data_IF_341649892003
#
_entry.id   IF_341649892003
#
_cell.length_a   1.000
_cell.length_b   1.000
_cell.length_c   1.000
_cell.angle_alpha   90.00
_cell.angle_beta   90.00
_cell.angle_gamma   90.00
#
_symmetry.space_group_name_H-M   'P 1'
#
loop_
_entity.id
_entity.type
_entity.pdbx_description
1 polymer ?
#
# COMPACT_ATOMS: atom_id res chain seq x y z
N UNK A 1 -1.29 -24.48 10.79
CA UNK A 1 -1.45 -23.41 9.83
C UNK A 1 -0.94 -21.86 10.76
N UNK A 2 -0.02 -21.03 9.73
CA UNK A 2 0.22 -19.78 10.24
C UNK A 2 -1.10 -18.37 9.83
N UNK A 3 -1.86 -18.43 10.68
CA UNK A 3 -3.30 -17.34 9.97
C UNK A 3 -2.18 -15.84 9.76
N UNK A 4 -1.76 -15.78 9.32
CA UNK A 4 -1.13 -14.16 8.74
C UNK A 4 -2.03 -12.59 9.30
N UNK A 5 -3.09 -13.10 7.85
CA UNK A 5 -4.44 -12.28 7.59
C UNK A 5 -5.46 -12.46 8.50
N UNK A 6 -6.54 -12.22 8.45
CA UNK A 6 -7.75 -12.53 9.88
C UNK A 6 -8.89 -11.86 9.55
N UNK A 7 -9.53 -12.10 8.46
CA UNK A 7 -10.44 -11.24 8.53
C UNK A 7 -10.45 -9.76 8.12
N UNK A 8 -9.70 -9.53 7.35
CA UNK A 8 -9.58 -7.85 6.54
C UNK A 8 -10.62 -7.78 4.98
N UNK A 9 -11.11 -6.38 5.52
CA UNK A 9 -12.43 -6.29 4.37
C UNK A 9 -11.84 -4.63 4.21
N UNK A 10 -11.35 -4.60 3.10
CA UNK A 10 -11.37 -2.86 2.23
C UNK A 10 -11.57 -3.08 1.08
N UNK A 11 -12.12 -1.72 0.49
CA UNK A 11 -12.60 -1.19 -1.10
C UNK A 11 -11.76 -0.42 -1.33
N UNK A 12 -11.09 0.02 -2.34
CA UNK A 12 -10.35 0.63 -3.38
C UNK A 12 -11.50 1.30 -4.26
N UNK A 13 -11.66 2.35 -4.81
CA UNK A 13 -11.93 3.37 -5.89
C UNK A 13 -11.54 3.73 -6.65
N UNK A 14 -11.81 3.75 -7.73
CA UNK A 14 -11.68 4.14 -9.60
C UNK A 14 -11.07 5.74 -8.76
N UNK A 15 -9.89 6.01 -9.52
CA UNK A 15 -9.20 7.57 -9.24
C UNK A 15 -8.73 7.73 -7.70
N UNK A 16 -9.25 7.21 -6.66
CA UNK A 16 -8.70 6.84 -5.52
C UNK A 16 -7.46 6.47 -4.77
N UNK A 17 -6.87 7.11 -4.03
CA UNK A 17 -5.38 6.36 -3.30
C UNK A 17 -6.11 5.39 -1.69
N UNK A 18 -6.75 4.30 -1.73
CA UNK A 18 -6.75 3.62 -0.54
C UNK A 18 -5.13 3.59 0.04
N UNK A 19 -4.67 4.41 1.75
CA UNK A 19 -3.39 4.03 2.32
C UNK A 19 -3.96 2.79 2.91
N UNK A 20 -2.72 1.88 2.77
CA UNK A 20 -2.62 0.64 4.30
C UNK A 20 -1.59 0.90 5.27
N UNK A 21 -1.81 1.20 6.10
CA UNK A 21 -0.33 1.66 7.18
C UNK A 21 -0.89 0.80 8.25
N UNK A 22 0.36 0.96 9.12
CA UNK A 22 0.66 -0.21 10.13
C UNK A 22 2.03 -0.64 10.05
N UNK A 23 3.00 -1.26 11.48
CA UNK A 23 3.79 -1.58 11.79
C UNK A 23 4.35 -2.59 11.12
N UNK A 24 5.59 -2.96 11.06
CA UNK A 24 6.32 -3.91 9.86
C UNK A 24 5.99 -5.60 10.71
N UNK A 25 5.88 -6.36 9.66
CA UNK A 25 5.23 -7.92 9.93
C UNK A 25 3.59 -7.56 10.37
N UNK A 26 2.60 -6.20 10.00
CA UNK A 26 1.28 -6.61 10.57
C UNK A 26 0.63 -7.07 9.10
N UNK A 27 1.19 -7.65 7.98
CA UNK A 27 0.61 -8.36 7.00
C UNK A 27 0.25 -7.92 5.93
N UNK A 28 0.53 -6.07 5.24
CA UNK A 28 0.51 -5.27 4.40
C UNK A 28 0.45 -5.89 3.05
N UNK A 29 2.03 -6.29 2.66
CA UNK A 29 2.67 -7.29 1.56
C UNK A 29 2.07 -8.15 1.72
N UNK A 30 1.49 -8.90 2.52
CA UNK A 30 0.76 -10.71 2.27
C UNK A 30 -0.83 -9.94 1.33
N UNK A 31 -1.38 -9.20 1.84
CA UNK A 31 -2.66 -9.21 1.74
C UNK A 31 -2.57 -8.58 0.03
N UNK A 32 -1.61 -7.47 -0.20
CA UNK A 32 -1.59 -7.17 -1.74
C UNK A 32 -0.68 -8.35 -2.37
N UNK A 33 0.01 -9.30 -2.09
CA UNK A 33 0.12 -10.65 -2.86
C UNK A 33 -0.87 -11.68 -3.07
N UNK A 34 -1.94 -11.86 -2.17
CA UNK A 34 -2.92 -12.32 -1.95
C UNK A 34 -4.02 -11.74 -2.99
N UNK A 35 -3.81 -10.67 -3.14
CA UNK A 35 -4.94 -10.21 -4.14
C UNK A 35 -4.06 -10.36 -5.61
N UNK A 36 -2.53 -10.43 -5.77
CA UNK A 36 -2.20 -10.19 -7.12
C UNK A 36 -2.05 -11.63 -7.58
N UNK A 37 -2.46 -13.02 -6.28
CA UNK A 37 -2.30 -14.23 -6.64
C UNK A 37 -0.45 -14.68 -6.66
N UNK A 38 0.18 -14.09 -5.81
CA UNK A 38 1.53 -14.36 -5.83
C UNK A 38 1.98 -14.79 -4.52
N UNK A 39 1.50 -15.13 -4.04
CA UNK A 39 1.51 -16.04 -2.26
C UNK A 39 2.41 -17.63 -2.86
N UNK A 40 2.94 -18.18 -2.41
CA UNK A 40 3.88 -19.27 -2.68
C UNK A 40 2.63 -20.23 -2.33
N UNK A 41 2.71 -21.58 -3.29
CA UNK A 41 2.03 -22.37 -3.16
C UNK A 41 1.18 -23.86 -2.24
N UNK A 42 2.02 -23.27 -0.78
CA UNK A 42 1.21 -23.56 0.00
C UNK A 42 0.55 -22.43 1.21
N UNK A 43 0.44 -21.38 0.51
CA UNK A 43 -0.64 -20.33 1.30
C UNK A 43 -1.94 -20.84 0.60
N UNK A 44 -2.82 -20.70 1.82
CA UNK A 44 -3.78 -20.66 2.26
C UNK A 44 -4.74 -19.37 1.92
N UNK A 45 -5.62 -18.90 0.59
CA UNK A 45 -6.61 -17.66 0.96
C UNK A 45 -7.96 -18.11 1.00
N UNK A 46 -8.58 -17.60 2.35
CA UNK A 46 -10.06 -17.45 1.91
C UNK A 46 -10.88 -16.23 1.91
N UNK A 47 -11.63 -16.64 1.56
CA UNK A 47 -12.99 -14.87 1.71
C UNK A 47 -13.12 -14.38 -0.09
N UNK A 48 -12.92 -13.36 -0.36
CA UNK A 48 -13.50 -12.76 -1.51
C UNK A 48 -12.38 -11.32 -2.14
N UNK A 49 -11.98 -11.64 -3.33
CA UNK A 49 -11.57 -10.47 -3.55
C UNK A 49 -11.56 -10.41 -4.94
N UNK A 50 -12.67 -8.88 -5.22
CA UNK A 50 -13.05 -8.60 -6.23
C UNK A 50 -12.09 -7.36 -6.84
N UNK A 51 -12.29 -7.64 -8.18
CA UNK A 51 -11.71 -6.60 -9.33
C UNK A 51 -12.84 -6.31 -10.75
N UNK A 52 -13.36 -4.82 -10.61
CA UNK A 52 -14.83 -4.89 -10.98
C UNK A 52 -15.58 -5.62 -11.33
N UNK A 53 -16.05 -6.44 -9.97
CA UNK A 53 -16.84 -6.76 -10.14
C UNK A 53 -16.30 -8.95 -10.09
N UNK A 54 -15.47 -8.71 -10.50
CA UNK A 54 -14.74 -10.15 -11.17
C UNK A 54 -14.05 -10.61 -9.48
N UNK A 55 -14.21 -12.19 -9.35
CA UNK A 55 -13.71 -12.58 -8.07
C UNK A 55 -12.10 -12.84 -8.66
N UNK A 56 -11.32 -12.50 -8.12
CA UNK A 56 -9.91 -12.98 -8.18
C UNK A 56 -9.53 -14.36 -7.41
N UNK A 57 -9.85 -14.49 -6.04
CA UNK A 57 -9.83 -15.93 -6.17
C UNK A 57 -10.44 -16.93 -6.01
N UNK A 58 -11.58 -16.81 -7.40
CA UNK A 58 -12.12 -18.06 -8.00
C UNK A 58 -11.54 -18.42 -8.85
N UNK A 59 -10.32 -17.56 -9.87
CA UNK A 59 -10.01 -17.64 -11.10
C UNK A 59 -9.17 -18.17 -11.01
N UNK A 60 -8.72 -19.17 -12.18
CA UNK A 60 -7.27 -20.30 -12.14
C UNK A 60 -6.14 -19.14 -12.23
N UNK A 61 -4.95 -19.89 -12.48
CA UNK A 61 -3.88 -19.14 -11.97
C UNK A 61 -3.25 -18.41 -13.26
N UNK A 62 -4.05 -18.87 -14.61
CA UNK A 62 -3.83 -18.33 -15.73
C UNK A 62 -4.39 -17.44 -15.99
N UNK A 63 -6.31 -17.44 -15.49
CA UNK A 63 -6.73 -15.80 -16.00
C UNK A 63 -5.98 -14.88 -14.76
N UNK A 64 -5.78 -15.43 -13.75
CA UNK A 64 -5.39 -14.33 -12.99
C UNK A 64 -3.97 -13.32 -13.58
N UNK A 65 -3.12 -14.53 -14.29
CA UNK A 65 -1.79 -14.09 -14.51
C UNK A 65 -2.32 -12.91 -16.17
N UNK A 66 -3.59 -13.64 -16.66
CA UNK A 66 -3.77 -12.73 -17.85
C UNK A 66 -3.83 -11.05 -17.49
N UNK A 67 -4.47 -10.53 -15.95
CA UNK A 67 -5.42 -9.77 -15.36
C UNK A 67 -3.49 -8.64 -14.53
N UNK A 68 -2.75 -9.58 -14.34
CA UNK A 68 -1.41 -8.96 -13.90
C UNK A 68 -0.64 -7.97 -15.44
N UNK A 69 -0.35 -6.99 -14.90
CA UNK A 69 0.19 -6.40 -16.03
C UNK A 69 -0.92 -5.56 -16.70
N UNK A 70 -1.85 -5.94 -17.26
CA UNK A 70 -3.00 -5.36 -18.13
C UNK A 70 -4.04 -4.66 -17.54
N UNK A 71 -4.37 -5.23 -16.21
CA UNK A 71 -5.65 -4.48 -15.47
C UNK A 71 -5.36 -4.40 -13.81
N UNK A 72 -5.21 -5.15 -13.50
CA UNK A 72 -3.90 -4.64 -12.14
C UNK A 72 -2.11 -4.78 -12.09
N UNK A 73 -1.39 -3.93 -11.35
CA UNK A 73 -0.28 -4.03 -11.68
C UNK A 73 0.58 -3.43 -9.97
N UNK A 74 1.58 -4.05 -9.65
CA UNK A 74 2.62 -3.36 -8.52
C UNK A 74 3.55 -3.60 -8.38
N UNK A 75 3.99 -1.68 -8.15
CA UNK A 75 5.25 -1.68 -7.76
C UNK A 75 5.48 -2.14 -6.19
N UNK A 76 6.60 -3.29 -6.41
CA UNK A 76 7.27 -3.87 -5.50
C UNK A 76 8.56 -2.68 -4.63
N UNK A 77 8.72 -3.17 -2.92
CA UNK A 77 9.44 -2.38 -1.94
C UNK A 77 10.58 -2.43 -2.37
N UNK A 78 11.18 -3.15 -3.46
CA UNK A 78 12.93 -2.88 -3.45
C UNK A 78 13.25 -2.76 -4.80
N UNK A 79 13.22 -1.30 -6.01
CA UNK A 79 13.63 -1.52 -7.05
C UNK A 79 14.75 -1.98 -7.49
N UNK A 80 15.97 -1.97 -6.28
CA UNK A 80 17.11 -3.14 -6.84
C UNK A 80 17.26 -4.48 -7.99
N UNK A 81 16.15 -5.27 -7.18
CA UNK A 81 15.70 -6.42 -7.48
C UNK A 81 14.48 -6.51 -8.20
N UNK A 82 13.44 -5.73 -8.34
CA UNK A 82 12.36 -5.38 -9.30
C UNK A 82 12.76 -5.86 -11.03
N UNK A 83 13.82 -4.64 -10.92
CA UNK A 83 14.20 -4.58 -12.82
C UNK A 83 15.24 -5.98 -12.80
N UNK A 84 15.32 -6.48 -14.29
CA UNK A 84 15.80 -7.75 -14.42
C UNK A 84 17.49 -6.88 -14.79
N UNK A 85 18.65 -7.11 -14.44
CA UNK A 85 19.81 -6.21 -14.96
C UNK A 85 20.04 -7.05 -16.56
N UNK A 86 19.68 -8.15 -16.84
CA UNK A 86 19.92 -8.36 -18.56
C UNK A 86 19.02 -7.38 -19.46
N UNK A 87 18.04 -6.67 -19.10
CA UNK A 87 17.81 -6.10 -19.98
C UNK A 87 18.05 -4.57 -20.41
N UNK A 88 17.21 -3.96 -20.98
CA UNK A 88 17.34 -2.59 -21.11
C UNK A 88 15.94 -1.90 -20.20
N UNK A 89 16.04 -0.86 -19.59
CA UNK A 89 14.77 -0.18 -18.62
C UNK A 89 13.33 0.39 -20.27
N UNK A 90 13.90 0.48 -21.50
CA UNK A 90 13.22 0.21 -22.36
C UNK A 90 12.22 -0.90 -22.92
N UNK A 91 13.41 -2.17 -22.94
CA UNK A 91 13.09 -3.28 -23.18
C UNK A 91 11.88 -3.71 -22.47
N UNK A 92 11.78 -3.59 -20.67
CA UNK A 92 11.52 -3.86 -19.71
C UNK A 92 9.95 -3.69 -19.55
N UNK A 93 9.94 -2.23 -20.06
CA UNK A 93 8.62 -1.22 -20.57
C UNK A 93 8.02 -2.01 -22.22
N UNK A 94 8.68 -1.90 -22.74
CA UNK A 94 7.86 -2.70 -24.23
C UNK A 94 7.61 -3.89 -23.93
N UNK A 95 8.40 -4.80 -22.81
CA UNK A 95 7.59 -6.21 -23.09
C UNK A 95 6.18 -6.24 -22.25
N UNK A 96 5.84 -5.21 -21.32
CA UNK A 96 4.64 -5.49 -21.01
C UNK A 96 3.98 -4.85 -22.01
N UNK A 97 3.72 -3.77 -22.98
CA UNK A 97 3.03 -3.53 -24.23
C UNK A 97 3.51 -4.39 -25.43
N UNK A 98 3.84 -5.24 -25.45
CA UNK A 98 3.85 -6.30 -26.43
C UNK A 98 2.96 -7.40 -26.30
N UNK A 99 3.17 -8.14 -24.99
CA UNK A 99 2.55 -8.85 -24.14
C UNK A 99 0.91 -8.79 -24.27
N UNK A 100 0.57 -7.53 -23.30
CA UNK A 100 -0.72 -7.22 -23.18
C UNK A 100 -1.83 -6.49 -24.26
N UNK A 101 -1.14 -5.23 -25.17
CA UNK A 101 -1.16 -4.78 -26.49
C UNK A 101 -0.96 -5.65 -27.33
N UNK A 102 -0.33 -6.04 -27.44
CA UNK A 102 0.25 -7.11 -28.98
C UNK A 102 0.49 -5.93 -30.06
N UNK A 103 1.31 -5.15 -29.35
CA UNK A 103 2.30 -4.28 -30.46
C UNK A 103 3.23 -5.14 -30.82
N UNK A 104 3.96 -4.98 -31.98
CA UNK A 104 5.03 -5.12 -32.62
C UNK A 104 6.56 -4.28 -31.76
N UNK A 105 7.66 -4.88 -32.27
CA UNK A 105 8.76 -4.48 -31.08
C UNK A 105 9.23 -3.26 -31.30
N UNK A 106 8.72 -2.62 -32.77
CA UNK A 106 9.53 -1.18 -32.47
C UNK A 106 8.14 -0.08 -32.03
N UNK A 107 7.41 -0.53 -32.80
CA UNK A 107 5.91 0.49 -31.81
C UNK A 107 5.59 0.45 -30.04
N UNK A 108 6.04 -1.03 -29.96
CA UNK A 108 6.38 -1.45 -28.11
C UNK A 108 7.63 -0.60 -27.44
N UNK A 109 8.87 -0.22 -28.15
CA UNK A 109 9.85 0.56 -27.87
C UNK A 109 9.50 1.79 -27.75
N UNK A 110 9.06 2.17 -28.85
CA UNK A 110 8.59 3.64 -29.07
C UNK A 110 7.63 4.14 -28.29
N UNK A 111 6.81 3.27 -27.61
CA UNK A 111 5.71 3.64 -26.78
C UNK A 111 5.94 4.03 -25.60
N UNK A 112 7.32 2.50 -25.01
CA UNK A 112 8.49 2.64 -23.89
C UNK A 112 9.22 4.01 -23.44
N UNK A 113 9.89 4.45 -24.55
CA UNK A 113 10.43 5.85 -24.66
C UNK A 113 8.85 6.88 -23.83
N UNK A 114 8.10 7.53 -24.89
CA UNK A 114 6.87 7.99 -24.71
C UNK A 114 6.51 7.51 -23.09
N UNK A 115 6.52 6.53 -22.46
CA UNK A 115 6.21 6.18 -20.97
C UNK A 115 7.46 6.41 -20.17
N UNK A 116 8.67 6.61 -19.93
CA UNK A 116 9.51 6.70 -19.77
C UNK A 116 10.13 8.46 -19.72
N UNK A 117 8.98 8.69 -20.44
CA UNK A 117 9.39 11.10 -20.81
C UNK A 117 8.15 10.83 -19.40
N UNK A 118 6.98 10.04 -19.70
CA UNK A 118 5.82 10.42 -18.76
C UNK A 118 6.03 10.39 -17.61
N UNK A 119 6.77 9.31 -16.90
CA UNK A 119 7.16 9.41 -15.62
C UNK A 119 8.88 10.13 -15.48
N UNK A 120 9.01 11.16 -16.30
CA UNK A 120 9.77 12.31 -15.79
C UNK A 120 11.37 11.76 -15.97
N UNK A 121 11.91 10.74 -16.55
CA UNK A 121 13.09 10.30 -16.96
C UNK A 121 13.89 11.58 -17.92
N UNK A 122 14.79 12.01 -17.55
CA UNK A 122 15.64 12.93 -18.56
C UNK A 122 16.51 12.32 -19.65
N UNK A 123 15.98 12.52 -21.11
CA UNK A 123 17.28 11.54 -22.28
C UNK A 123 16.12 10.50 -22.12
N UNK A 124 15.11 10.21 -22.29
CA UNK A 124 13.96 9.30 -21.99
C UNK A 124 14.84 8.22 -23.47
N UNK A 125 14.82 8.59 -24.35
CA UNK A 125 15.59 7.35 -25.44
C UNK A 125 16.67 7.11 -25.34
N UNK A 126 17.56 7.92 -24.63
CA UNK A 126 18.81 7.67 -24.25
C UNK A 126 18.70 6.11 -23.23
N UNK A 127 18.11 7.09 -22.26
CA UNK A 127 18.00 5.85 -20.82
C UNK A 127 17.29 4.64 -21.43
N UNK A 128 16.38 4.94 -22.07
CA UNK A 128 15.68 3.33 -22.48
C UNK A 128 16.50 2.38 -23.17
N UNK A 129 17.88 3.03 -23.67
CA UNK A 129 18.95 1.72 -23.79
C UNK A 129 20.25 1.51 -22.99
N UNK A 130 19.91 2.27 -22.05
CA UNK A 130 20.64 1.77 -20.19
C UNK A 130 19.88 0.70 -19.57
N UNK A 131 21.06 -0.91 -19.22
CA UNK A 131 20.55 -1.31 -18.06
C UNK A 131 20.48 -0.74 -17.13
N UNK A 132 19.60 -1.31 -15.95
CA UNK A 132 19.55 -0.79 -14.46
C UNK A 132 20.25 -0.79 -13.71
N UNK A 133 21.56 -0.97 -13.79
CA UNK A 133 23.21 -0.97 -13.26
C UNK A 133 23.63 0.69 -13.63
N UNK A 134 23.42 1.14 -15.01
CA UNK A 134 23.84 2.16 -15.42
C UNK A 134 22.96 3.07 -15.07
N UNK A 135 21.48 3.27 -14.15
CA UNK A 135 20.43 3.95 -13.40
C UNK A 135 20.81 4.71 -12.26
N UNK A 136 20.39 5.92 -11.98
CA UNK A 136 20.63 6.10 -10.40
C UNK A 136 19.30 5.27 -9.77
N UNK A 137 19.10 4.92 -8.38
CA UNK A 137 17.95 4.59 -7.47
C UNK A 137 16.69 5.61 -7.91
N UNK A 138 16.72 6.19 -8.25
CA UNK A 138 15.17 7.48 -8.26
C UNK A 138 14.77 7.22 -9.82
N UNK A 139 15.79 6.59 -10.84
CA UNK A 139 15.10 5.93 -12.22
C UNK A 139 15.38 4.79 -12.10
N UNK A 140 15.35 4.01 -11.49
CA UNK A 140 14.88 2.48 -10.90
C UNK A 140 13.77 3.00 -10.80
N UNK A 141 13.22 3.35 -9.97
CA UNK A 141 11.90 3.72 -9.42
C UNK A 141 10.86 4.19 -10.41
N UNK A 142 11.48 5.18 -11.12
CA UNK A 142 10.74 5.51 -12.20
C UNK A 142 10.56 4.48 -13.53
N UNK A 143 11.47 3.47 -13.81
CA UNK A 143 10.83 3.15 -14.63
C UNK A 143 10.04 1.77 -14.17
N UNK A 144 10.39 1.47 -13.00
CA UNK A 144 9.70 0.04 -12.15
C UNK A 144 7.84 1.40 -12.47
N UNK A 145 7.64 1.96 -12.31
CA UNK A 145 6.17 3.05 -12.24
C UNK A 145 5.76 2.99 -14.02
N UNK A 146 6.59 3.00 -14.76
CA UNK A 146 6.22 3.00 -16.31
C UNK A 146 6.43 1.82 -16.64
N UNK A 147 6.78 0.53 -15.89
CA UNK A 147 6.39 -1.08 -16.41
C UNK A 147 4.80 -1.25 -15.71
N UNK A 148 4.98 -0.59 -14.42
CA UNK A 148 3.68 -0.66 -13.93
C UNK A 148 2.19 -0.30 -14.32
N UNK A 149 2.57 0.93 -15.32
CA UNK A 149 1.16 1.77 -15.80
C UNK A 149 1.29 1.99 -16.98
N UNK A 150 2.56 0.87 -17.70
CA UNK A 150 2.78 1.02 -19.33
C UNK A 150 1.08 0.64 -19.76
N UNK A 151 0.20 -0.59 -19.46
CA UNK A 151 -1.11 -0.83 -19.86
C UNK A 151 -2.08 -0.24 -19.01
N UNK A 152 -1.91 0.92 -17.96
CA UNK A 152 -2.83 1.66 -17.65
C UNK A 152 -4.21 0.82 -17.36
N UNK A 153 -3.11 0.26 -15.71
CA UNK A 153 -4.28 -0.92 -15.14
C UNK A 153 -5.16 -0.25 -14.47
N UNK A 154 -6.18 -0.55 -14.11
CA UNK A 154 -7.49 -0.40 -12.89
C UNK A 154 -7.26 -0.59 -11.89
N UNK A 155 -5.89 -1.30 -11.58
CA UNK A 155 -5.62 -1.04 -9.93
C UNK A 155 -4.10 -1.26 -10.12
N UNK A 156 -3.75 -0.28 -9.26
CA UNK A 156 -2.37 -0.04 -9.24
C UNK A 156 -1.79 -0.36 -7.16
N UNK A 157 -1.15 -1.39 -7.10
CA UNK A 157 -0.66 -1.84 -5.71
C UNK A 157 0.67 -0.92 -5.64
N UNK A 158 0.84 -0.46 -4.75
CA UNK A 158 2.41 0.06 -4.52
C UNK A 158 2.99 0.32 -3.02
N UNK A 159 3.43 -1.20 -3.05
CA UNK A 159 3.94 -1.71 -1.88
C UNK A 159 5.33 -0.93 -1.39
N UNK A 160 5.45 0.28 -0.66
CA UNK A 160 6.55 1.23 -0.33
C UNK A 160 7.11 1.69 -1.55
N UNK A 161 6.55 2.29 -2.27
CA UNK A 161 7.13 2.35 -3.71
C UNK A 161 8.25 3.44 -3.35
N UNK A 162 8.75 4.21 -1.41
CA UNK A 162 9.51 5.59 -1.79
C UNK A 162 10.43 4.71 -1.03
N UNK A 163 10.45 3.47 -0.32
CA UNK A 163 11.42 2.71 0.75
C UNK A 163 13.19 3.60 0.08
N UNK A 164 14.22 3.87 1.02
CA UNK A 164 15.49 3.98 0.47
C UNK A 164 15.87 5.19 -0.48
N UNK A 165 14.57 6.16 -0.77
CA UNK A 165 14.97 7.32 -1.51
C UNK A 165 14.96 8.32 -0.53
N UNK A 166 15.76 9.67 -1.34
CA UNK A 166 15.98 10.68 -0.70
C UNK A 166 14.42 11.43 -0.54
N UNK A 167 14.02 12.04 0.40
CA UNK A 167 12.66 13.08 0.38
C UNK A 167 12.47 13.98 -0.84
N UNK A 168 13.58 14.40 -1.14
CA UNK A 168 13.00 15.34 -2.60
C UNK A 168 12.46 14.18 -3.74
N UNK A 169 13.35 13.34 -3.89
CA UNK A 169 12.69 12.07 -4.85
C UNK A 169 11.46 11.41 -4.49
N UNK A 170 11.07 11.41 -3.12
CA UNK A 170 10.09 10.38 -2.36
C UNK A 170 8.98 11.65 -2.95
N UNK A 171 8.82 13.12 -2.89
CA UNK A 171 7.79 13.75 -3.13
C UNK A 171 7.32 14.15 -5.00
N UNK A 172 8.53 13.62 -5.39
CA UNK A 172 8.32 13.46 -6.69
C UNK A 172 7.69 12.63 -7.05
N UNK A 173 7.89 11.18 -7.05
CA UNK A 173 7.18 10.29 -7.38
C UNK A 173 5.97 9.79 -6.50
N UNK A 174 5.62 10.08 -5.66
CA UNK A 174 4.15 10.48 -5.12
C UNK A 174 3.15 11.52 -5.83
N UNK A 175 4.17 12.82 -6.14
CA UNK A 175 3.43 13.51 -6.96
C UNK A 175 2.96 12.93 -8.51
N UNK A 176 4.07 12.20 -8.82
CA UNK A 176 4.21 11.42 -10.27
C UNK A 176 2.83 10.41 -10.36
N UNK A 177 2.93 9.19 -9.16
CA UNK A 177 1.72 8.52 -8.84
C UNK A 177 0.04 9.60 -8.96
N UNK A 178 0.29 10.62 -8.01
CA UNK A 178 -1.51 11.59 -8.37
C UNK A 178 -1.84 11.67 -9.96
N UNK A 179 -0.74 12.15 -10.43
CA UNK A 179 -0.84 12.97 -11.46
C UNK A 179 -1.47 11.96 -12.56
N UNK A 180 -0.69 10.35 -12.60
CA UNK A 180 -0.81 9.44 -13.42
C UNK A 180 -2.08 8.91 -12.67
N UNK A 181 -2.69 8.93 -11.60
CA UNK A 181 -4.17 8.32 -11.13
C UNK A 181 -5.17 9.08 -11.72
N UNK A 182 -4.68 10.74 -12.05
CA UNK A 182 -5.92 11.43 -12.27
C UNK A 182 -5.95 11.28 -13.65
N UNK A 183 -4.92 11.05 -14.21
CA UNK A 183 -5.11 11.26 -16.03
C UNK A 183 -5.95 9.51 -16.43
N UNK A 184 -5.44 8.80 -15.53
CA UNK A 184 -6.08 7.42 -15.88
C UNK A 184 -7.21 6.63 -15.12
N UNK A 185 -7.68 6.90 -14.10
CA UNK A 185 -8.78 6.92 -13.47
C UNK A 185 -8.39 5.47 -12.77
N UNK A 186 -7.17 5.45 -12.56
CA UNK A 186 -6.60 3.96 -11.63
C UNK A 186 -6.88 4.40 -9.96
N UNK A 187 -7.48 3.06 -9.76
CA UNK A 187 -7.62 2.86 -8.67
C UNK A 187 -6.16 2.67 -7.66
N UNK A 188 -5.49 3.85 -6.60
CA UNK A 188 -3.93 3.20 -6.32
C UNK A 188 -4.55 2.44 -4.72
N UNK A 189 -3.50 1.70 -4.30
CA UNK A 189 -3.73 0.96 -2.92
C UNK A 189 -2.10 2.02 -2.43
N UNK A 190 -1.74 2.19 -1.65
CA UNK A 190 -0.82 2.68 -1.18
C UNK A 190 0.05 2.15 0.21
N UNK A 191 0.68 1.22 0.32
CA UNK A 191 1.37 0.58 1.55
C UNK A 191 2.12 1.82 1.63
N UNK A 192 2.39 2.03 2.75
CA UNK A 192 3.41 2.99 3.54
C UNK A 192 3.26 2.61 5.09
N UNK A 193 4.76 2.90 5.76
CA UNK A 193 4.29 3.70 7.24
C UNK A 193 4.43 5.01 7.38
N UNK A 194 4.78 5.40 6.25
CA UNK A 194 5.14 7.09 6.74
C UNK A 194 3.55 7.66 6.93
N UNK A 195 2.93 8.12 7.84
CA UNK A 195 1.68 9.16 8.33
C UNK A 195 1.57 10.23 7.55
N UNK A 196 2.87 11.41 7.12
CA UNK A 196 2.89 12.38 6.27
C UNK A 196 2.36 12.29 5.09
N UNK A 197 3.03 10.90 4.64
CA UNK A 197 2.53 10.60 3.29
C UNK A 197 1.35 10.45 2.76
N UNK A 198 0.79 9.69 4.00
CA UNK A 198 -0.77 9.02 4.08
C UNK A 198 -2.06 10.25 3.86
N UNK A 199 -1.45 11.98 4.74
CA UNK A 199 -2.18 12.55 5.00
C UNK A 199 -2.20 13.66 3.82
N UNK A 200 -0.73 13.93 3.14
CA UNK A 200 -1.21 14.07 1.45
C UNK A 200 -1.09 13.97 0.16
N UNK A 201 -1.77 12.21 0.51
CA UNK A 201 -2.00 11.72 -0.95
C UNK A 201 -2.95 10.67 -0.55
N UNK A 202 -3.75 10.10 0.40
CA UNK A 202 -4.94 9.02 0.74
C UNK A 202 -5.63 10.04 0.44
N UNK A 203 -6.95 9.59 0.16
CA UNK A 203 -8.26 9.49 0.39
C UNK A 203 -8.77 8.74 1.34
N UNK A 204 -8.62 7.90 1.21
CA UNK A 204 -9.31 6.07 2.68
C UNK A 204 -7.90 5.81 3.21
N UNK A 205 -8.13 5.34 3.92
CA UNK A 205 -6.82 4.91 5.40
C UNK A 205 -7.39 3.73 5.71
N UNK A 206 -6.62 2.64 5.88
CA UNK A 206 -6.81 1.06 6.30
C UNK A 206 -5.68 1.00 7.37
N UNK A 207 -5.95 1.33 8.72
CA UNK A 207 -4.81 0.78 9.90
C UNK A 207 -4.72 -0.78 9.72
N UNK A 208 -3.31 -1.24 9.66
CA UNK A 208 -3.67 -3.06 10.22
C UNK A 208 -2.68 -2.67 11.06
N UNK A 209 -2.88 -3.84 11.94
CA UNK A 209 -2.58 -4.20 13.18
C UNK A 209 -2.42 -5.89 13.54
N UNK A 210 -1.35 -6.28 13.47
CA UNK A 210 -1.25 -8.01 13.53
C UNK A 210 -2.27 -8.54 12.62
N UNK A 211 -2.02 -8.47 11.29
CA UNK A 211 -2.86 -9.33 10.53
C UNK A 211 -4.88 -8.64 10.31
N UNK A 212 -5.09 -7.90 11.22
CA UNK A 212 -6.24 -7.30 11.43
C UNK A 212 -6.41 -5.88 10.99
N UNK A 213 -7.79 -5.62 10.52
CA UNK A 213 -8.13 -4.40 10.49
C UNK A 213 -8.14 -3.44 11.83
N UNK A 214 -7.25 -2.63 12.82
CA UNK A 214 -7.78 -2.34 13.88
C UNK A 214 -8.93 -0.70 13.37
N UNK A 215 -8.23 0.38 12.11
CA UNK A 215 -9.23 1.43 12.00
C UNK A 215 -9.23 1.36 10.94
N UNK A 216 -10.45 2.00 10.33
CA UNK A 216 -10.50 2.62 8.50
C UNK A 216 -11.73 3.41 8.64
N UNK A 217 -10.89 4.88 7.72
CA UNK A 217 -11.80 5.94 7.56
C UNK A 217 -11.20 6.63 6.39
N UNK A 218 -12.07 7.64 6.01
CA UNK A 218 -11.53 8.86 5.40
C UNK A 218 -10.11 9.23 6.06
N UNK A 219 -8.96 9.80 4.97
CA UNK A 219 -7.73 10.28 5.46
C UNK A 219 -8.04 11.05 6.22
N UNK A 220 -8.77 12.14 6.11
CA UNK A 220 -9.51 13.30 6.88
C UNK A 220 -9.85 13.15 8.45
N UNK A 221 -11.13 12.65 8.10
CA UNK A 221 -11.56 11.94 9.31
C UNK A 221 -10.15 11.10 10.52
N UNK A 222 -10.17 10.35 10.19
CA UNK A 222 -8.78 9.74 10.72
C UNK A 222 -8.04 10.73 11.60
N UNK A 223 -7.36 11.77 10.34
CA UNK A 223 -6.04 12.44 11.23
C UNK A 223 -6.97 13.34 12.27
N UNK A 224 -8.17 13.81 11.74
CA UNK A 224 -9.06 14.89 12.56
C UNK A 224 -9.21 13.78 14.17
N UNK A 225 -10.06 12.85 14.37
CA UNK A 225 -10.37 12.03 14.96
C UNK A 225 -9.72 10.52 15.26
N UNK A 226 -9.00 9.94 15.55
CA UNK A 226 -8.73 8.65 15.87
C UNK A 226 -9.44 7.87 16.71
N UNK A 227 -10.02 6.85 16.05
CA UNK A 227 -10.59 5.75 16.90
C UNK A 227 -10.18 4.78 17.74
N UNK A 228 -9.16 4.39 17.24
CA UNK A 228 -8.47 3.31 18.13
C UNK A 228 -7.31 3.27 18.84
N UNK A 229 -6.75 3.26 19.75
CA UNK A 229 -5.22 3.35 20.90
C UNK A 229 -4.60 3.31 19.85
N UNK A 230 -4.42 2.43 18.89
CA UNK A 230 -3.50 2.24 18.19
C UNK A 230 -2.86 3.01 16.88
N UNK A 231 -3.57 3.44 16.76
CA UNK A 231 -3.83 4.88 15.34
C UNK A 231 -3.15 5.74 16.40
N UNK A 232 -4.04 6.07 17.60
CA UNK A 232 -3.31 7.51 18.12
C UNK A 232 -2.28 7.36 18.65
N UNK A 233 -1.24 6.39 18.58
CA UNK A 233 -0.30 6.27 18.99
C UNK A 233 0.85 6.30 17.77
N UNK A 234 0.19 5.58 16.49
CA UNK A 234 0.83 5.63 15.25
C UNK A 234 1.03 7.17 14.74
N UNK A 235 -0.11 8.16 15.35
CA UNK A 235 0.27 10.16 14.91
C UNK A 235 1.32 10.19 15.91
N UNK A 236 1.08 9.89 17.50
CA UNK A 236 1.86 10.26 18.00
C UNK A 236 3.35 10.34 17.84
N UNK A 237 3.58 9.49 17.37
CA UNK A 237 4.87 8.89 16.82
C UNK A 237 5.50 9.33 15.92
N UNK A 238 4.18 10.26 14.89
CA UNK A 238 5.14 11.13 13.17
C UNK A 238 5.80 11.89 13.80
N UNK A 239 6.67 12.56 13.08
CA UNK A 239 7.09 13.69 13.09
C UNK A 239 6.21 14.88 12.89
N UNK A 240 5.52 15.52 13.48
CA UNK A 240 4.81 16.89 13.79
C UNK A 240 5.47 17.91 13.05
N UNK A 241 5.11 18.65 11.97
CA UNK A 241 5.56 19.70 11.06
C UNK A 241 6.21 20.49 11.96
N UNK A 242 6.99 21.18 12.71
CA UNK A 242 7.50 21.71 13.50
C UNK A 242 7.88 22.00 15.20
N UNK A 243 7.80 20.80 15.32
CA UNK A 243 8.66 20.31 16.85
C UNK A 243 9.44 20.08 17.03
N UNK A 244 10.40 21.00 17.12
CA UNK A 244 12.08 20.84 17.71
C UNK A 244 11.74 20.31 19.00
N UNK A 245 12.39 19.32 19.47
CA UNK A 245 12.82 18.87 21.04
C UNK A 245 11.97 18.37 22.00
N UNK A 246 10.59 17.98 21.52
CA UNK A 246 9.98 17.04 21.89
C UNK A 246 9.82 15.74 22.14
N UNK A 247 10.00 15.18 22.70
CA UNK A 247 10.10 13.06 22.88
C UNK A 247 9.13 12.92 22.02
N UNK A 248 9.42 12.43 20.72
CA UNK A 248 8.12 11.27 19.57
C UNK A 248 7.48 10.30 20.88
N UNK A 249 6.44 10.79 21.07
CA UNK A 249 5.71 9.53 21.69
C UNK A 249 5.92 8.07 21.05
N UNK A 250 6.51 6.96 21.62
CA UNK A 250 6.78 5.40 21.06
C UNK A 250 5.84 4.95 21.35
N UNK A 251 4.93 3.85 20.63
CA UNK A 251 4.14 2.38 20.85
C UNK A 251 4.89 1.64 22.12
N UNK A 252 5.00 1.40 23.21
CA UNK A 252 6.19 0.53 23.94
C UNK A 252 5.66 -0.75 23.18
N UNK A 253 6.35 -1.94 23.68
CA UNK A 253 6.19 -2.91 23.50
C UNK A 253 6.45 -3.70 22.15
N UNK A 254 6.19 -4.80 21.60
CA UNK A 254 6.59 -5.29 20.14
C UNK A 254 5.09 -5.49 19.42
N UNK A 255 5.16 -6.05 18.47
CA UNK A 255 4.05 -6.71 17.76
C UNK A 255 3.86 -8.00 18.34
N UNK A 256 2.82 -8.47 18.51
CA UNK A 256 2.75 -9.88 19.01
C UNK A 256 3.26 -10.89 18.24
N UNK A 257 3.66 -11.93 18.11
CA UNK A 257 3.95 -12.95 17.30
C UNK A 257 2.55 -13.76 16.66
N UNK A 258 2.06 -13.83 15.25
CA UNK A 258 1.66 -13.77 14.58
C UNK A 258 0.90 -15.61 14.64
N UNK A 259 2.37 -16.29 14.70
CA UNK A 259 1.99 -18.18 15.54
C UNK A 259 1.27 -17.92 17.00
N UNK A 260 1.35 -17.08 17.91
CA UNK A 260 0.68 -17.25 18.99
C UNK A 260 0.00 -15.86 19.29
N UNK A 261 -0.94 -15.52 18.63
CA UNK A 261 -1.70 -14.16 18.96
C UNK A 261 -2.26 -14.43 20.43
N UNK A 262 -2.13 -13.04 20.93
CA UNK A 262 -3.00 -13.09 22.20
C UNK A 262 -4.18 -13.00 22.44
N UNK A 263 -4.95 -13.67 22.94
CA UNK A 263 -6.74 -13.78 23.08
C UNK A 263 -7.08 -12.61 22.72
N UNK A 264 -8.18 -11.95 22.06
CA UNK A 264 -9.10 -11.02 22.39
C UNK A 264 -8.55 -9.86 20.95
N UNK A 265 -8.28 -8.75 21.72
CA UNK A 265 -7.70 -7.69 21.32
C UNK A 265 -6.26 -7.89 20.74
N UNK A 266 -6.01 -8.14 19.94
CA UNK A 266 -4.36 -7.90 19.22
C UNK A 266 -3.06 -6.82 20.09
N UNK A 267 -3.50 -5.57 20.14
CA UNK A 267 -3.34 -4.71 20.55
C UNK A 267 -3.53 -4.60 22.07
N UNK A 268 -4.54 -4.87 22.88
CA UNK A 268 -4.54 -5.20 24.44
C UNK A 268 -3.28 -4.89 24.95
N UNK A 269 -2.10 -6.32 24.70
CA UNK A 269 -0.81 -5.57 25.43
C UNK A 269 -0.11 -4.66 25.31
N UNK A 270 -0.16 -3.83 24.74
CA UNK A 270 0.41 -2.77 24.05
C UNK A 270 -0.70 -1.46 24.33
N UNK A 271 -1.92 -1.57 24.54
CA UNK A 271 -2.83 -0.64 25.47
C UNK A 271 -2.89 0.27 26.07
N UNK A 272 -2.91 1.66 26.35
CA UNK A 272 -2.67 2.15 27.78
C UNK A 272 -4.48 2.28 28.37
N UNK A 273 -4.78 1.37 27.29
CA UNK A 273 -6.88 2.06 27.82
C UNK A 273 -7.01 0.31 27.68
N UNK A 274 -6.29 -0.55 27.88
CA UNK A 274 -7.40 -1.78 27.70
C UNK A 274 -7.82 -1.86 29.24
N UNK A 275 -8.81 -2.72 28.94
CA UNK A 275 -9.62 -3.09 30.28
C UNK A 275 -9.99 -4.95 30.08
N UNK A 276 -10.22 -5.73 30.70
CA UNK A 276 -10.69 -6.75 30.81
C UNK A 276 -11.50 -7.67 29.60
N UNK A 277 -12.23 -6.94 29.44
CA UNK A 277 -12.78 -7.18 28.44
C UNK A 277 -12.07 -7.52 26.63
N UNK A 278 -11.27 -6.22 26.99
CA UNK A 278 -10.47 -6.91 25.35
C UNK A 278 -9.60 -8.01 25.33
N UNK A 279 -9.53 -9.00 26.48
CA UNK A 279 -8.79 -10.10 26.48
C UNK A 279 -9.56 -11.52 26.45
N UNK A 280 -11.35 -11.38 26.21
CA UNK A 280 -12.83 -12.15 26.27
C UNK A 280 -12.58 -12.22 24.43
N UNK A 281 -12.58 -11.16 23.80
CA UNK A 281 -12.90 -12.04 22.58
C UNK A 281 -12.41 -10.71 21.50
N UNK A 282 -11.85 -10.85 20.15
CA UNK A 282 -11.95 -9.73 19.18
C UNK A 282 -12.67 -8.87 19.23
N UNK A 283 -12.19 -7.37 19.20
CA UNK A 283 -13.37 -6.74 18.60
C UNK A 283 -14.00 -6.60 17.50
N UNK A 284 -15.53 -6.32 17.01
CA UNK A 284 -15.45 -6.48 15.39
C UNK A 284 -15.16 -4.83 15.32
N UNK A 285 -14.77 -5.16 13.92
CA UNK A 285 -14.76 -3.51 13.30
C UNK A 285 -16.17 -2.88 13.14
N UNK A 286 -16.68 -2.28 14.09
CA UNK A 286 -17.53 -1.46 13.83
C UNK A 286 -17.88 -0.12 13.54
N UNK A 287 -18.58 0.70 12.86
CA UNK A 287 -18.94 1.75 12.47
C UNK A 287 -19.03 2.35 13.94
N UNK A 288 -18.47 3.99 14.09
CA UNK A 288 -18.39 4.75 15.29
C UNK A 288 -18.77 6.15 15.04
N UNK A 289 -18.76 6.67 13.51
CA UNK A 289 -19.15 7.90 12.72
C UNK A 289 -19.51 7.20 11.14
N UNK A 290 -20.16 7.89 10.38
CA UNK A 290 -20.38 7.86 9.15
C UNK A 290 -18.93 7.59 8.16
N UNK A 291 -19.13 6.42 8.04
CA UNK A 291 -17.54 5.41 7.48
C UNK A 291 -16.49 6.23 8.13
N UNK A 292 -16.65 5.71 8.99
CA UNK A 292 -15.14 5.48 10.08
C UNK A 292 -15.89 4.26 11.05
N UNK A 293 -14.70 3.53 10.72
CA UNK A 293 -15.04 2.27 11.80
C UNK A 293 -13.71 2.09 12.66
N UNK A 294 -13.61 1.35 13.62
CA UNK A 294 -12.82 1.00 14.76
C UNK A 294 -13.22 -0.96 15.37
N UNK A 295 -11.48 -1.04 15.33
CA UNK A 295 -12.14 -2.40 15.94
C UNK A 295 -11.61 -2.24 17.65
N UNK A 296 -12.36 -1.59 18.24
CA UNK A 296 -11.93 -1.36 19.78
C UNK A 296 -13.17 -0.82 20.56
N UNK A 297 -13.26 -1.88 21.61
CA UNK A 297 -14.04 -1.77 22.87
C UNK A 297 -14.28 -0.82 23.26
N UNK A 298 -13.51 0.50 23.43
CA UNK A 298 -13.52 1.57 23.25
C UNK A 298 -14.14 2.72 23.20
N UNK A 299 -13.89 2.44 21.62
CA UNK A 299 -14.51 3.45 20.85
C UNK A 299 -16.17 3.85 20.62
N UNK A 300 -16.64 5.25 20.90
CA UNK A 300 -15.85 6.24 20.68
C UNK A 300 -14.32 6.70 21.52
N UNK A 301 -13.39 7.12 21.44
CA UNK A 301 -12.47 7.45 21.81
C UNK A 301 -12.74 8.86 22.59
N UNK A 302 -13.68 9.47 22.32
CA UNK A 302 -14.35 10.95 23.09
C UNK A 302 -14.12 10.90 24.64
N UNK A 303 -13.50 12.02 24.85
CA UNK A 303 -13.31 12.38 27.00
C UNK A 303 -12.01 11.37 27.03
N UNK A 304 -11.24 10.64 26.43
CA UNK A 304 -10.24 9.75 26.84
C UNK A 304 -8.88 9.85 26.60
N UNK A 305 -8.85 10.80 25.71
CA UNK A 305 -7.40 11.82 24.98
C UNK A 305 -7.65 13.16 25.22
N UNK A 306 -7.81 13.76 26.18
CA UNK A 306 -7.45 15.04 27.60
C UNK A 306 -7.79 15.82 25.87
N UNK A 307 -7.93 15.73 24.86
CA UNK A 307 -8.19 16.76 23.81
C UNK A 307 -8.97 17.58 24.42
N UNK A 308 -8.34 19.17 24.34
CA UNK A 308 -9.24 20.29 24.98
C UNK A 308 -9.96 20.62 23.46
N UNK A 309 -11.27 20.77 23.47
CA UNK A 309 -12.21 21.54 22.84
C UNK A 309 -11.24 22.74 22.20
#
# INVERSE_FOLDING_TARGET
>A
MLGILDGISFRAEAGKTLAIVGESGCGKSVASLAIMGLLPENAEVSGSARLMGRDLLGMSAEERRALRGAEMAMIFQEPMTSLNPAFTAGEQVAEALRLHQRLDRDAAFKAAIAMLEKVRIPDAARRARQYPHQLSGGMRQRVMIAIALACRPKLLIADEPTTALDVTVQAQILALLDDLKRETGTAVILITHDLGVVADHADDVVVMYAGRVAEQARAADLFARPEHPYTVGLLGAAPAAGMRGERLASIEGTVPDLRAPPPGCRFAPRCPFAIARCAEGAPPLTEVAPGHFSACLRAPLDGMLGVAA
#
